data_IF_875840631267
#
_entry.id   IF_875840631267
#
_cell.length_a   1.000
_cell.length_b   1.000
_cell.length_c   1.000
_cell.angle_alpha   90.00
_cell.angle_beta   90.00
_cell.angle_gamma   90.00
#
_symmetry.space_group_name_H-M   'P 1'
#
loop_
_entity.id
_entity.type
_entity.pdbx_description
1 polymer ?
#
# COMPACT_ATOMS: atom_id res chain seq x y z
N UNK A 1 -31.45 6.58 -0.82
CA UNK A 1 -29.87 6.81 -0.16
C UNK A 1 -29.48 5.75 0.43
N UNK A 2 -27.68 6.04 -0.37
CA UNK A 2 -26.95 4.77 -0.72
C UNK A 2 -26.05 5.30 0.31
N UNK A 3 -25.36 4.76 1.46
CA UNK A 3 -24.11 4.66 2.02
C UNK A 3 -23.05 4.77 1.93
N UNK A 4 -22.94 4.63 0.39
CA UNK A 4 -21.85 3.69 -0.14
C UNK A 4 -20.51 5.11 -0.73
N UNK A 5 -20.79 6.54 -0.82
CA UNK A 5 -19.90 7.36 -0.90
C UNK A 5 -19.27 8.23 -0.14
N UNK A 6 -19.37 7.76 1.08
CA UNK A 6 -18.90 8.80 2.07
C UNK A 6 -17.49 8.37 2.10
N UNK A 7 -16.92 7.38 1.42
CA UNK A 7 -15.36 7.36 1.58
C UNK A 7 -14.40 7.77 0.72
N UNK A 8 -14.91 8.20 -0.40
CA UNK A 8 -14.23 8.66 -1.77
C UNK A 8 -14.22 10.11 -1.70
N UNK A 9 -14.43 10.78 -0.69
CA UNK A 9 -14.23 12.69 -1.20
C UNK A 9 -13.62 12.73 0.59
N UNK A 10 -13.15 12.03 1.75
CA UNK A 10 -12.30 12.41 2.36
C UNK A 10 -10.93 12.75 2.58
N UNK A 11 -10.57 14.74 2.15
CA UNK A 11 -8.88 14.97 1.84
C UNK A 11 -8.87 15.62 3.16
N UNK A 12 -8.54 14.52 4.13
CA UNK A 12 -7.72 14.98 5.39
C UNK A 12 -6.37 15.42 5.72
N UNK A 13 -6.00 16.04 6.71
CA UNK A 13 -4.72 16.60 6.70
C UNK A 13 -3.54 15.43 6.51
N UNK A 14 -4.02 14.53 6.01
CA UNK A 14 -2.72 13.12 5.26
C UNK A 14 -3.00 13.03 3.60
N UNK A 15 -3.45 13.88 2.95
CA UNK A 15 -3.16 14.06 1.48
C UNK A 15 -2.03 13.73 0.91
N UNK A 16 -1.17 13.60 1.88
CA UNK A 16 0.06 13.20 1.21
C UNK A 16 1.00 12.00 1.76
N UNK A 17 -0.47 11.19 2.29
CA UNK A 17 0.07 9.84 2.09
C UNK A 17 -0.03 8.74 0.91
N UNK A 18 1.18 8.96 0.29
CA UNK A 18 1.43 8.39 -1.27
C UNK A 18 2.25 6.90 -0.05
N UNK A 19 1.43 5.78 -0.50
CA UNK A 19 1.83 4.32 0.06
C UNK A 19 3.39 4.61 -0.86
N UNK A 20 4.42 3.86 -0.71
CA UNK A 20 5.26 3.27 -0.94
C UNK A 20 5.63 2.46 -1.30
N UNK A 21 4.57 1.59 -1.74
CA UNK A 21 4.73 0.03 -2.22
C UNK A 21 5.30 -0.16 -3.43
N UNK A 22 5.27 0.85 -4.18
CA UNK A 22 5.50 1.09 -5.81
C UNK A 22 6.83 1.14 -5.29
N UNK A 23 7.88 1.89 -4.75
CA UNK A 23 8.93 2.42 -4.10
C UNK A 23 9.80 1.62 -4.10
N UNK A 24 9.27 0.04 -2.66
CA UNK A 24 9.80 -0.84 -2.02
C UNK A 24 9.71 -1.91 -3.43
N UNK A 25 9.24 -2.33 -4.30
CA UNK A 25 8.80 -2.88 -5.22
C UNK A 25 10.01 -2.52 -6.39
N UNK A 26 10.32 -1.10 -6.76
CA UNK A 26 11.41 -1.36 -7.95
C UNK A 26 12.55 -1.18 -6.92
N UNK A 27 12.69 -0.86 -6.05
CA UNK A 27 13.54 -0.95 -4.88
C UNK A 27 14.53 -2.28 -4.72
N UNK A 28 13.36 -3.34 -5.38
CA UNK A 28 13.54 -4.90 -5.22
C UNK A 28 14.15 -5.27 -6.85
N UNK A 29 13.70 -4.49 -7.60
CA UNK A 29 13.39 -4.87 -9.17
C UNK A 29 12.61 -6.23 -9.23
N UNK A 30 11.42 -6.19 -8.14
CA UNK A 30 10.03 -6.63 -8.73
C UNK A 30 8.92 -6.35 -9.61
N UNK A 31 8.36 -7.26 -10.19
CA UNK A 31 7.18 -7.22 -11.13
C UNK A 31 6.07 -6.87 -10.26
N UNK A 32 5.09 -6.16 -11.10
CA UNK A 32 4.00 -6.25 -10.24
C UNK A 32 3.51 -7.34 -10.44
N UNK A 33 3.51 -8.46 -11.13
CA UNK A 33 3.24 -9.78 -10.65
C UNK A 33 3.37 -10.57 -9.91
N UNK A 34 5.26 -10.61 -9.64
CA UNK A 34 5.48 -11.20 -8.54
C UNK A 34 4.63 -11.10 -7.14
N UNK A 35 4.32 -9.59 -6.74
CA UNK A 35 3.65 -9.07 -6.02
C UNK A 35 2.64 -9.38 -5.73
N UNK A 36 1.67 -9.72 -7.02
CA UNK A 36 0.25 -9.80 -7.07
C UNK A 36 0.24 -11.48 -6.51
N UNK A 37 0.86 -11.89 -7.25
CA UNK A 37 1.13 -13.73 -6.96
C UNK A 37 1.76 -14.04 -5.50
N UNK A 38 2.11 -12.95 -4.44
CA UNK A 38 2.56 -12.88 -3.56
C UNK A 38 1.38 -12.52 -2.45
N UNK A 39 0.92 -12.00 -3.03
CA UNK A 39 -0.70 -11.20 -2.54
C UNK A 39 -1.91 -12.40 -2.34
N UNK A 40 -1.99 -13.29 -3.46
CA UNK A 40 -2.86 -13.87 -3.85
C UNK A 40 -3.77 -13.22 -4.45
N UNK A 41 -3.20 -12.18 -5.69
CA UNK A 41 -4.41 -11.30 -6.16
C UNK A 41 -4.53 -10.99 -7.29
N UNK A 42 -4.86 -10.62 -8.55
CA UNK A 42 -4.83 -10.02 -9.52
C UNK A 42 -4.06 -8.96 -10.05
N UNK A 43 -2.90 -8.91 -10.97
CA UNK A 43 -1.79 -8.16 -11.42
C UNK A 43 -2.06 -6.86 -11.40
N UNK A 44 -3.55 -6.69 -12.02
CA UNK A 44 -4.21 -5.27 -12.10
C UNK A 44 -4.88 -4.76 -10.90
N UNK A 45 -5.33 -5.35 -10.02
CA UNK A 45 -5.86 -5.14 -9.06
C UNK A 45 -4.44 -4.19 -7.89
N UNK A 46 -3.57 -5.23 -7.94
CA UNK A 46 -2.09 -4.95 -7.33
C UNK A 46 -1.83 -3.38 -7.91
N UNK A 47 -1.48 -3.27 -9.14
CA UNK A 47 -1.67 -1.94 -10.09
C UNK A 47 -2.71 -0.89 -9.78
N UNK A 48 -3.94 -1.37 -9.07
CA UNK A 48 -5.19 -0.13 -8.84
C UNK A 48 -4.26 0.19 -7.16
N UNK A 49 -3.72 -0.84 -6.84
CA UNK A 49 -3.28 -0.22 -5.19
C UNK A 49 -2.16 1.19 -4.97
N UNK A 50 -1.38 0.30 -6.37
CA UNK A 50 -0.33 1.11 -6.12
C UNK A 50 -0.63 2.87 -6.88
N UNK A 51 -1.34 3.00 -7.75
CA UNK A 51 -1.64 4.08 -8.25
C UNK A 51 -3.12 4.94 -7.53
N UNK A 52 -3.54 4.32 -6.13
CA UNK A 52 -4.92 4.61 -4.98
C UNK A 52 -5.64 4.73 -5.72
N UNK A 53 -6.31 4.03 -6.76
CA UNK A 53 -7.39 3.71 -7.30
C UNK A 53 -8.34 2.91 -6.61
N UNK A 54 -7.25 2.69 -5.55
CA UNK A 54 -8.43 1.34 -4.71
C UNK A 54 -7.41 1.26 -3.29
N UNK A 55 -8.10 1.62 -2.20
CA UNK A 55 -7.49 1.37 -1.31
C UNK A 55 -6.92 0.27 -0.57
N UNK A 56 -5.68 -0.18 -0.55
CA UNK A 56 -4.90 -1.29 -0.10
C UNK A 56 -5.92 -1.53 1.43
N UNK A 57 -6.28 -2.68 1.34
CA UNK A 57 -6.34 -3.62 2.92
C UNK A 57 -5.23 -3.60 3.93
N UNK A 58 -5.88 -2.85 5.20
CA UNK A 58 -4.99 -3.69 6.04
C UNK A 58 -4.08 -4.88 5.97
N UNK A 59 -4.78 -5.58 5.78
CA UNK A 59 -4.12 -7.08 5.87
C UNK A 59 -3.13 -7.25 5.32
N UNK A 60 -3.53 -6.98 3.84
CA UNK A 60 -1.91 -6.92 2.56
C UNK A 60 -0.51 -6.02 2.91
N UNK A 61 -1.34 -4.61 3.74
CA UNK A 61 -0.38 -3.77 4.36
C UNK A 61 0.60 -4.34 5.06
N UNK A 62 0.26 -4.94 5.78
CA UNK A 62 1.01 -6.05 7.02
C UNK A 62 1.82 -7.01 6.52
N UNK A 63 1.16 -7.52 5.48
CA UNK A 63 1.60 -8.67 4.73
C UNK A 63 2.95 -8.29 3.69
N UNK A 64 2.69 -6.69 3.30
CA UNK A 64 3.81 -6.02 2.31
C UNK A 64 5.07 -5.34 3.31
N UNK A 65 4.70 -5.03 4.59
CA UNK A 65 5.61 -4.30 5.77
C UNK A 65 6.40 -5.74 6.04
N UNK A 66 6.21 -6.55 6.58
CA UNK A 66 6.69 -8.15 6.52
C UNK A 66 7.37 -8.58 5.37
N UNK A 67 6.97 -8.58 3.94
CA UNK A 67 8.16 -8.90 2.97
C UNK A 67 8.86 -7.69 2.83
N UNK A 68 8.74 -7.24 2.96
CA UNK A 68 9.95 -5.63 2.56
C UNK A 68 10.94 -5.55 3.75
N UNK A 69 10.42 -6.07 5.09
CA UNK A 69 10.86 -5.73 6.20
C UNK A 69 11.10 -4.62 6.40
N UNK A 70 10.12 -3.48 6.93
CA UNK A 70 9.69 -2.13 7.01
C UNK A 70 8.45 -2.28 7.81
N UNK A 71 8.33 -1.13 8.73
CA UNK A 71 7.26 -0.42 9.40
C UNK A 71 6.00 -0.21 8.74
N UNK A 72 4.52 -0.63 8.93
CA UNK A 72 3.45 -0.07 8.29
C UNK A 72 3.35 1.00 8.52
N UNK A 73 3.83 1.63 8.93
CA UNK A 73 3.90 3.83 9.04
C UNK A 73 5.01 4.29 7.80
N UNK A 74 6.02 3.25 7.91
CA UNK A 74 6.53 3.66 6.44
C UNK A 74 6.13 3.50 5.61
N UNK A 75 5.51 2.15 5.02
CA UNK A 75 5.16 2.00 4.26
C UNK A 75 3.63 2.36 3.54
N UNK A 76 2.98 2.83 4.28
CA UNK A 76 1.54 4.01 4.48
C UNK A 76 2.37 5.67 4.71
N UNK A 77 3.51 5.88 4.80
CA UNK A 77 4.15 6.84 4.12
C UNK A 77 3.72 8.24 5.65
N UNK A 78 3.62 7.56 6.68
CA UNK A 78 3.84 8.31 8.28
C UNK A 78 4.67 8.20 8.78
N UNK A 79 6.21 7.38 8.40
CA UNK A 79 7.37 8.25 8.67
C UNK A 79 8.44 7.90 7.43
N UNK A 80 9.50 8.46 8.21
CA UNK A 80 10.75 7.99 7.03
C UNK A 80 11.39 7.47 7.52
N UNK A 81 11.49 6.26 8.89
CA UNK A 81 11.92 5.84 9.69
C UNK A 81 11.80 4.31 9.10
N UNK A 82 12.56 3.70 8.01
CA UNK A 82 12.01 2.39 7.42
C UNK A 82 12.00 1.40 8.36
N UNK A 83 12.31 1.07 9.75
CA UNK A 83 12.95 0.18 10.11
C UNK A 83 11.54 -0.22 11.31
N UNK A 84 10.99 -1.37 11.01
CA UNK A 84 10.16 -1.89 11.99
C UNK A 84 9.83 -1.51 13.44
N UNK A 85 9.25 -1.27 14.29
CA UNK A 85 9.17 -1.46 15.46
C UNK A 85 9.46 -2.78 16.44
N UNK A 86 10.45 -3.15 17.52
CA UNK A 86 10.32 -4.06 18.20
C UNK A 86 10.15 -4.19 19.31
#
# INVERSE_FOLDING_TARGET
MSIGRFVQDYSGPGDDMRLRIRDLREDRDLTQKEIADYLLCDQSLYSKYERGERPLPLELAVRLAQFYGTSVDYLVGLTRNKTPYR
#
